data_IF_655258339194
#
_entry.id   IF_655258339194
#
_cell.length_a   1.000
_cell.length_b   1.000
_cell.length_c   1.000
_cell.angle_alpha   90.00
_cell.angle_beta   90.00
_cell.angle_gamma   90.00
#
_symmetry.space_group_name_H-M   'P 1'
#
loop_
_entity.id
_entity.type
_entity.pdbx_description
1 polymer ?
#
# COMPACT_ATOMS: atom_id res chain seq x y z
N UNK A 1 3.29 36.61 68.81
CA UNK A 1 2.86 35.14 68.35
C UNK A 1 3.80 34.85 67.52
N UNK A 2 3.99 33.27 68.04
CA UNK A 2 5.18 32.36 67.09
C UNK A 2 4.38 31.80 65.90
N UNK A 3 4.84 31.38 64.58
CA UNK A 3 4.53 29.86 64.17
C UNK A 3 5.59 30.36 62.48
N UNK A 4 6.63 29.71 62.06
CA UNK A 4 6.78 28.25 62.28
C UNK A 4 6.83 28.89 60.28
N UNK A 5 8.17 28.18 59.79
CA UNK A 5 8.36 27.16 58.62
C UNK A 5 8.11 26.24 58.21
N UNK A 6 8.06 26.16 56.83
CA UNK A 6 8.45 24.83 56.48
C UNK A 6 9.18 24.66 55.18
N UNK A 7 9.73 23.58 54.91
CA UNK A 7 11.28 23.45 54.21
C UNK A 7 10.17 23.14 53.39
N UNK A 8 11.60 22.97 51.51
CA UNK A 8 11.60 23.34 50.51
C UNK A 8 11.01 21.71 49.81
N UNK A 9 10.62 22.30 48.47
CA UNK A 9 9.75 21.06 47.71
C UNK A 9 11.41 20.43 47.09
N UNK A 10 11.45 19.03 46.83
CA UNK A 10 12.56 18.40 45.71
C UNK A 10 12.06 18.64 44.45
N UNK A 11 12.97 19.37 43.43
CA UNK A 11 13.01 19.58 42.49
C UNK A 11 13.36 18.01 41.83
N UNK A 12 12.09 17.20 40.98
CA UNK A 12 12.40 16.33 40.26
C UNK A 12 13.20 16.77 38.74
N UNK A 13 14.35 16.11 38.51
CA UNK A 13 14.74 16.54 37.05
C UNK A 13 13.70 15.89 36.09
N UNK A 14 13.42 16.27 34.96
CA UNK A 14 12.74 15.42 33.77
C UNK A 14 13.85 15.73 32.61
N UNK A 15 14.06 14.48 33.02
CA UNK A 15 15.18 13.79 31.76
C UNK A 15 14.03 14.53 30.20
N UNK A 16 14.27 15.13 29.78
CA UNK A 16 14.36 15.41 28.18
C UNK A 16 15.39 14.59 27.24
N UNK A 17 14.42 13.32 26.85
CA UNK A 17 15.50 12.55 25.59
C UNK A 17 15.17 14.20 24.95
N UNK A 18 17.22 13.84 24.23
CA UNK A 18 17.37 14.41 22.84
C UNK A 18 16.55 14.06 22.06
N UNK A 19 15.35 14.51 21.10
CA UNK A 19 14.60 14.06 19.94
C UNK A 19 16.06 14.03 19.12
N UNK A 20 16.28 13.23 18.39
CA UNK A 20 17.27 13.49 16.99
C UNK A 20 17.13 14.80 16.17
N UNK A 21 17.84 15.36 15.85
CA UNK A 21 17.82 16.57 14.92
C UNK A 21 17.19 15.78 13.27
N UNK A 22 15.58 16.40 13.47
CA UNK A 22 15.06 16.22 11.74
C UNK A 22 16.17 16.57 11.11
N UNK A 23 16.42 16.10 10.41
CA UNK A 23 16.86 16.56 8.87
C UNK A 23 15.66 17.74 8.41
N UNK A 24 15.77 18.98 8.16
CA UNK A 24 15.00 19.84 7.58
C UNK A 24 15.52 19.67 5.80
N UNK A 25 14.45 18.87 5.23
CA UNK A 25 14.19 19.22 3.72
C UNK A 25 13.59 19.99 3.33
N UNK A 26 14.50 20.92 2.91
CA UNK A 26 13.68 22.16 2.11
C UNK A 26 13.54 22.24 0.52
N UNK A 27 12.36 22.92 0.34
CA UNK A 27 11.37 22.89 -1.02
C UNK A 27 13.29 22.70 -2.02
N UNK A 28 13.09 22.51 -2.78
CA UNK A 28 14.00 22.73 -4.12
C UNK A 28 13.67 23.63 -5.21
N UNK A 29 14.03 23.91 -6.50
CA UNK A 29 13.80 24.40 -7.49
C UNK A 29 14.71 23.05 -8.71
N UNK A 30 13.16 22.99 -9.29
CA UNK A 30 13.70 22.18 -10.51
C UNK A 30 14.14 22.83 -11.85
N UNK A 31 14.86 22.10 -12.36
CA UNK A 31 15.21 22.15 -13.81
C UNK A 31 14.86 23.73 -14.63
N UNK A 32 13.09 23.30 -14.63
CA UNK A 32 11.94 24.76 -14.87
C UNK A 32 12.18 25.88 -13.89
N UNK A 33 12.93 26.00 -12.61
CA UNK A 33 12.78 26.75 -12.09
C UNK A 33 11.06 26.94 -11.18
N UNK A 34 10.94 26.30 -10.82
CA UNK A 34 9.54 25.78 -10.18
C UNK A 34 9.71 25.32 -8.64
N UNK A 35 8.89 25.73 -7.71
CA UNK A 35 9.26 25.55 -6.27
C UNK A 35 8.47 24.18 -6.34
N UNK A 36 9.63 23.05 -5.60
CA UNK A 36 9.08 22.15 -5.33
C UNK A 36 9.21 21.39 -4.16
N UNK A 37 8.21 20.73 -3.50
CA UNK A 37 8.41 19.83 -2.39
C UNK A 37 9.12 18.56 -2.50
N UNK A 38 10.18 18.36 -1.43
CA UNK A 38 10.80 17.57 -1.09
C UNK A 38 9.99 16.13 -0.96
N UNK A 39 10.51 14.93 -2.12
CA UNK A 39 9.40 13.97 -2.15
C UNK A 39 9.93 12.67 -1.31
N UNK A 40 10.91 12.92 -0.40
CA UNK A 40 11.52 12.14 0.78
C UNK A 40 11.70 13.50 2.02
N UNK A 41 12.08 12.66 3.29
CA UNK A 41 11.06 11.43 3.60
C UNK A 41 9.75 11.25 3.39
N UNK A 42 8.95 9.73 3.22
CA UNK A 42 8.13 9.32 3.25
C UNK A 42 7.43 9.29 4.87
N UNK A 43 6.18 9.57 4.96
CA UNK A 43 5.56 9.43 6.35
C UNK A 43 4.93 7.93 6.13
N UNK A 44 5.23 7.05 7.19
CA UNK A 44 4.26 5.64 7.19
C UNK A 44 2.39 6.42 7.90
N UNK A 45 1.61 6.97 6.97
CA UNK A 45 0.20 7.05 7.10
C UNK A 45 -0.46 6.37 7.89
N UNK A 46 -0.58 5.11 7.50
CA UNK A 46 -1.37 4.03 8.06
C UNK A 46 -0.70 2.55 8.64
N UNK A 47 -0.62 2.08 9.51
CA UNK A 47 -0.15 0.48 9.87
C UNK A 47 -0.94 -0.24 10.63
N UNK A 48 -0.95 -1.50 9.59
CA UNK A 48 -2.38 -2.25 10.35
C UNK A 48 -0.73 -3.69 10.53
N UNK A 49 -1.27 -4.56 11.39
CA UNK A 49 -0.08 -6.31 11.24
C UNK A 49 1.29 -5.47 12.19
N UNK A 50 1.90 -6.75 11.24
CA UNK A 50 3.19 -6.43 12.05
C UNK A 50 4.03 -5.65 9.82
N UNK A 51 5.04 -4.46 10.50
CA UNK A 51 6.12 -4.86 9.54
C UNK A 51 7.45 -4.09 10.05
N UNK A 52 8.43 -3.95 9.61
CA UNK A 52 9.50 -3.48 9.38
C UNK A 52 10.06 -1.98 9.34
N UNK A 53 10.64 -0.96 9.31
CA UNK A 53 11.56 0.04 8.71
C UNK A 53 13.22 -0.77 8.45
N UNK A 54 13.27 -0.78 7.28
CA UNK A 54 14.82 -1.21 7.09
C UNK A 54 16.06 -0.22 6.77
N UNK A 55 17.12 -0.15 7.51
CA UNK A 55 17.90 0.83 7.25
C UNK A 55 18.37 0.93 5.45
N UNK A 56 19.31 2.42 5.43
CA UNK A 56 20.40 1.68 4.66
C UNK A 56 20.82 0.48 4.55
N UNK A 57 21.47 0.02 5.52
CA UNK A 57 22.29 -1.40 5.63
C UNK A 57 21.20 -2.83 5.54
N UNK A 58 20.04 -2.61 5.99
CA UNK A 58 19.19 -3.76 5.61
C UNK A 58 18.68 -3.97 7.05
N UNK A 59 19.12 -3.54 7.75
CA UNK A 59 19.02 -3.65 9.62
C UNK A 59 17.37 -3.81 9.74
N UNK A 60 17.16 -4.22 10.45
CA UNK A 60 15.47 -3.98 10.80
C UNK A 60 14.79 -3.59 11.84
N UNK A 61 14.06 -3.09 11.71
CA UNK A 61 13.18 -2.00 13.35
C UNK A 61 11.69 -1.97 13.10
N UNK A 62 11.07 -2.73 14.67
CA UNK A 62 9.86 -2.43 14.07
C UNK A 62 9.31 -1.18 13.40
N UNK A 63 8.41 -0.94 12.32
CA UNK A 63 8.06 -0.01 11.79
C UNK A 63 6.43 0.83 12.84
N UNK A 64 6.53 1.46 12.92
CA UNK A 64 5.15 2.71 13.59
C UNK A 64 4.55 3.56 12.80
N UNK A 65 3.30 4.04 13.03
CA UNK A 65 2.78 5.08 12.07
C UNK A 65 3.36 6.31 12.62
N UNK A 66 3.60 7.26 11.58
CA UNK A 66 4.00 8.77 11.70
C UNK A 66 5.94 8.12 11.56
N UNK A 67 6.36 7.33 11.53
CA UNK A 67 7.26 7.14 10.99
C UNK A 67 7.79 7.73 9.52
N UNK A 68 9.66 8.60 10.09
CA UNK A 68 9.84 8.96 8.50
C UNK A 68 10.78 7.79 7.83
N UNK A 69 10.38 7.58 6.77
CA UNK A 69 11.48 6.63 5.87
C UNK A 69 12.29 7.70 4.44
N UNK A 70 13.05 7.73 4.76
CA UNK A 70 14.31 8.80 3.99
C UNK A 70 14.79 7.72 2.76
N UNK A 71 16.05 8.49 2.27
CA UNK A 71 16.39 7.85 1.06
C UNK A 71 17.25 6.43 1.56
N UNK A 72 17.17 5.72 0.95
CA UNK A 72 18.04 4.26 0.72
C UNK A 72 17.00 3.37 2.19
N UNK A 73 16.34 4.19 2.72
CA UNK A 73 16.06 3.25 3.67
C UNK A 73 14.46 2.75 3.20
N UNK A 74 14.18 1.85 3.44
CA UNK A 74 13.04 0.77 2.91
C UNK A 74 11.99 0.31 4.25
N UNK A 75 10.77 -0.25 4.06
CA UNK A 75 9.39 -1.15 4.54
C UNK A 75 9.05 -2.46 4.14
N UNK A 76 9.22 -3.55 5.00
CA UNK A 76 8.63 -4.53 4.68
C UNK A 76 7.73 -5.13 5.76
N UNK A 77 6.92 -5.69 4.84
CA UNK A 77 5.60 -6.07 5.54
C UNK A 77 5.29 -7.48 5.99
N UNK A 78 4.78 -7.72 6.90
CA UNK A 78 4.28 -9.21 7.20
C UNK A 78 3.58 -10.04 6.31
N UNK A 79 3.23 -11.23 6.15
CA UNK A 79 2.02 -11.88 5.69
C UNK A 79 0.91 -11.83 6.19
N UNK A 80 0.58 -10.55 6.84
CA UNK A 80 -0.84 -9.92 7.74
C UNK A 80 -0.65 -8.47 7.68
N UNK A 81 0.55 -8.01 7.03
CA UNK A 81 1.04 -6.73 7.43
C UNK A 81 0.73 -6.03 6.60
N UNK A 82 0.23 -4.71 6.34
CA UNK A 82 -0.04 -3.26 5.17
C UNK A 82 0.19 -2.27 5.76
N UNK A 83 0.63 -1.21 5.27
CA UNK A 83 1.21 -0.18 5.68
C UNK A 83 1.01 0.89 4.01
N UNK A 84 0.52 2.03 4.74
CA UNK A 84 0.58 2.91 3.86
C UNK A 84 1.57 4.50 3.99
N UNK A 85 2.14 4.70 2.85
CA UNK A 85 3.68 6.03 3.00
C UNK A 85 3.13 6.69 2.16
N UNK A 86 2.90 8.12 2.75
CA UNK A 86 2.68 9.27 2.22
C UNK A 86 4.54 10.02 1.94
N UNK A 87 4.37 10.46 0.48
CA UNK A 87 5.37 11.07 -0.09
C UNK A 87 5.07 12.37 0.50
N UNK A 88 6.49 13.39 0.52
CA UNK A 88 6.22 14.73 0.45
C UNK A 88 5.97 15.08 -0.80
N UNK A 89 5.66 15.06 -1.65
CA UNK A 89 5.15 15.16 -3.42
C UNK A 89 3.52 15.05 -3.53
N UNK A 90 2.70 14.07 -2.00
CA UNK A 90 1.49 14.06 -1.96
C UNK A 90 1.03 12.70 -2.65
N UNK A 91 1.72 11.77 -3.52
CA UNK A 91 1.89 10.37 -4.06
C UNK A 91 1.39 9.54 -2.79
N UNK A 92 1.05 8.35 -2.57
CA UNK A 92 0.89 7.56 -1.89
C UNK A 92 1.15 6.30 -2.23
N UNK A 93 1.85 5.71 -1.41
CA UNK A 93 2.23 4.00 -1.89
C UNK A 93 1.87 2.76 -0.77
N UNK A 94 0.90 2.50 -0.94
CA UNK A 94 0.08 0.99 0.03
C UNK A 94 1.15 -0.18 -0.70
N UNK A 95 1.45 -0.99 0.76
CA UNK A 95 2.05 -2.01 0.57
C UNK A 95 1.06 -3.08 1.53
N UNK A 96 0.71 -3.73 0.02
CA UNK A 96 0.17 -5.09 1.17
C UNK A 96 1.04 -6.44 1.69
N UNK A 97 0.17 -7.39 2.01
CA UNK A 97 0.89 -8.05 2.86
C UNK A 97 1.90 -8.62 1.91
N UNK A 98 3.29 -8.90 2.63
CA UNK A 98 4.26 -9.87 2.07
C UNK A 98 5.17 -8.87 0.93
N UNK A 99 5.04 -7.64 1.28
CA UNK A 99 5.75 -6.60 0.18
C UNK A 99 7.04 -6.06 1.30
N UNK A 100 7.90 -5.59 0.27
CA UNK A 100 9.48 -5.34 0.51
C UNK A 100 9.62 -4.04 -0.45
N UNK A 101 9.62 -2.60 0.07
CA UNK A 101 10.67 -1.57 -1.18
C UNK A 101 11.26 -0.75 -0.14
N UNK A 102 12.36 -0.20 -0.75
CA UNK A 102 12.98 0.36 -0.72
C UNK A 102 12.72 2.01 -1.01
N UNK A 103 13.07 3.00 -1.02
CA UNK A 103 13.05 4.64 -1.30
C UNK A 103 14.44 5.24 -1.87
N UNK A 104 14.17 5.58 -3.00
CA UNK A 104 15.26 6.59 -3.31
C UNK A 104 14.87 7.65 -4.36
N UNK A 105 16.04 8.42 -4.37
CA UNK A 105 15.66 10.12 -4.77
C UNK A 105 16.97 10.12 -5.78
N UNK A 106 16.07 10.09 -6.95
CA UNK A 106 17.38 10.45 -8.12
C UNK A 106 17.81 11.90 -7.90
N UNK A 107 19.30 12.41 -7.38
CA UNK A 107 19.41 13.40 -6.42
C UNK A 107 19.17 14.69 -7.89
N UNK A 108 20.02 14.47 -8.64
CA UNK A 108 20.14 15.40 -9.96
C UNK A 108 18.39 16.47 -10.35
N UNK A 109 17.59 15.44 -10.48
CA UNK A 109 15.98 15.71 -10.96
C UNK A 109 14.94 15.36 -9.69
N UNK A 110 15.67 15.28 -8.60
CA UNK A 110 14.90 15.07 -7.30
C UNK A 110 13.63 14.02 -7.61
N UNK A 111 13.52 13.15 -8.77
CA UNK A 111 12.53 12.02 -9.05
C UNK A 111 12.77 11.36 -8.12
N UNK A 112 11.48 10.57 -7.22
CA UNK A 112 11.08 9.87 -6.12
C UNK A 112 11.31 8.33 -6.87
N UNK A 113 12.40 7.82 -6.42
CA UNK A 113 11.82 6.42 -6.89
C UNK A 113 11.60 5.30 -5.70
N UNK A 114 10.53 4.56 -6.27
CA UNK A 114 10.37 2.93 -4.74
C UNK A 114 10.71 1.77 -5.74
N UNK A 115 11.84 0.90 -5.41
CA UNK A 115 12.29 -0.08 -5.80
C UNK A 115 11.48 -0.96 -5.07
N UNK A 116 10.59 -1.68 -5.72
CA UNK A 116 9.97 -3.05 -5.34
C UNK A 116 10.75 -4.14 -5.53
N UNK A 117 11.26 -4.54 -4.18
CA UNK A 117 12.28 -5.94 -3.91
C UNK A 117 11.36 -6.87 -4.36
N UNK A 118 10.25 -6.96 -3.53
CA UNK A 118 9.52 -8.24 -3.45
C UNK A 118 7.50 -7.67 -3.32
N UNK A 119 6.91 -8.74 -3.82
CA UNK A 119 5.67 -8.59 -3.36
C UNK A 119 4.53 -7.33 -3.86
N UNK A 120 3.91 -6.46 -3.55
CA UNK A 120 3.34 -5.71 -4.27
C UNK A 120 3.56 -4.27 -3.90
N UNK A 121 2.70 -3.18 -4.99
CA UNK A 121 3.11 -1.66 -4.52
C UNK A 121 1.91 -1.14 -5.03
N UNK A 122 1.00 -0.77 -4.23
CA UNK A 122 -0.34 -0.17 -5.04
C UNK A 122 0.09 1.90 -5.11
N UNK A 123 -0.33 2.35 -5.80
CA UNK A 123 0.37 3.80 -5.89
C UNK A 123 -0.48 4.96 -6.30
N UNK A 124 -0.60 5.62 -5.42
CA UNK A 124 -1.35 6.89 -6.38
C UNK A 124 -0.63 7.81 -6.61
N UNK A 125 -0.42 8.48 -7.62
CA UNK A 125 0.45 9.50 -7.96
C UNK A 125 -0.39 10.52 -8.67
N UNK A 126 -0.19 11.99 -7.68
CA UNK A 126 -0.79 13.28 -8.07
C UNK A 126 -0.48 13.11 -10.02
N UNK A 127 -1.61 13.38 -10.44
CA UNK A 127 -1.88 14.20 -11.90
C UNK A 127 -1.22 16.06 -11.45
N UNK A 128 -0.23 16.36 -12.12
CA UNK A 128 0.24 17.40 -12.16
C UNK A 128 0.79 17.65 -13.93
N UNK A 129 0.52 18.86 -14.40
CA UNK A 129 0.48 19.65 -15.67
C UNK A 129 1.40 19.62 -16.03
N UNK A 130 2.72 19.43 -15.58
CA UNK A 130 3.72 19.34 -15.93
C UNK A 130 4.37 17.90 -16.78
N UNK A 131 5.08 17.72 -17.77
CA UNK A 131 5.43 16.95 -18.68
C UNK A 131 6.88 16.36 -17.59
N UNK A 132 7.14 16.81 -16.24
CA UNK A 132 8.49 16.68 -15.72
C UNK A 132 8.23 15.96 -13.90
N UNK A 133 7.17 16.02 -13.69
CA UNK A 133 6.82 15.06 -12.38
C UNK A 133 7.01 13.80 -12.97
N UNK A 134 8.36 13.36 -12.56
CA UNK A 134 8.40 11.59 -12.56
C UNK A 134 8.38 10.98 -11.50
N UNK A 135 7.28 10.26 -11.26
CA UNK A 135 7.77 9.30 -10.09
C UNK A 135 8.29 7.77 -11.06
N UNK A 136 8.62 7.20 -10.31
CA UNK A 136 9.37 5.88 -10.74
C UNK A 136 9.39 4.60 -10.10
N UNK A 137 8.36 3.36 -10.52
CA UNK A 137 9.14 2.44 -9.99
C UNK A 137 10.00 1.65 -10.16
N UNK A 138 10.95 1.13 -9.79
CA UNK A 138 12.10 0.09 -9.72
C UNK A 138 12.24 -1.02 -9.34
N UNK A 139 11.96 -1.92 -10.45
CA UNK A 139 11.62 -3.86 -10.34
C UNK A 139 12.78 -4.59 -10.86
N UNK A 140 13.35 -5.53 -10.28
CA UNK A 140 14.71 -6.19 -10.87
C UNK A 140 14.17 -6.51 -12.16
N UNK A 141 13.27 -6.20 -13.32
CA UNK A 141 13.30 -6.57 -14.46
C UNK A 141 12.81 -5.00 -15.36
N UNK A 142 12.85 -3.90 -14.70
CA UNK A 142 12.69 -2.46 -15.43
C UNK A 142 12.24 -1.25 -14.89
N UNK A 143 12.13 -0.34 -14.85
CA UNK A 143 11.86 0.84 -14.62
C UNK A 143 10.42 1.26 -15.04
N UNK A 144 9.52 1.85 -13.94
CA UNK A 144 8.18 2.01 -14.66
C UNK A 144 8.39 3.58 -14.41
N UNK A 145 8.00 4.34 -15.23
CA UNK A 145 7.83 5.75 -15.65
C UNK A 145 6.53 6.29 -15.38
N UNK A 146 6.09 6.63 -14.30
CA UNK A 146 4.54 6.67 -14.04
C UNK A 146 4.27 8.65 -14.36
N UNK A 147 3.18 8.67 -15.00
CA UNK A 147 2.84 10.12 -14.83
C UNK A 147 1.11 10.22 -14.70
N UNK A 148 1.12 10.50 -13.39
CA UNK A 148 -0.36 10.93 -12.60
C UNK A 148 -1.75 9.88 -12.82
N UNK A 149 -1.41 8.74 -12.42
CA UNK A 149 -1.74 7.41 -12.26
C UNK A 149 -2.43 6.69 -11.05
N UNK A 150 -3.36 5.87 -10.86
CA UNK A 150 -3.53 4.65 -10.35
C UNK A 150 -3.07 3.32 -10.29
N UNK A 151 -2.24 2.52 -10.18
CA UNK A 151 -1.95 1.67 -10.14
C UNK A 151 -1.00 0.58 -9.81
N UNK A 152 -1.31 -0.68 -10.06
CA UNK A 152 -0.23 -1.79 -9.03
C UNK A 152 0.56 -2.51 -9.59
N UNK A 153 1.90 -2.67 -9.25
CA UNK A 153 3.05 -3.25 -9.31
C UNK A 153 3.27 -4.41 -8.26
N UNK A 154 3.66 -5.74 -9.23
CA UNK A 154 3.71 -6.97 -8.34
C UNK A 154 4.87 -7.29 -8.84
N UNK A 155 5.91 -7.74 -8.29
CA UNK A 155 7.16 -8.55 -8.34
C UNK A 155 7.33 -9.71 -7.77
N UNK A 156 7.71 -10.73 -8.49
CA UNK A 156 8.18 -12.31 -7.57
C UNK A 156 9.37 -12.40 -7.44
N UNK A 157 10.22 -11.86 -8.69
CA UNK A 157 11.90 -12.00 -8.53
C UNK A 157 12.49 -12.83 -9.90
N UNK A 158 11.21 -13.27 -10.46
CA UNK A 158 10.83 -13.91 -11.97
C UNK A 158 10.44 -13.51 -12.90
N UNK A 159 9.45 -12.65 -12.46
CA UNK A 159 8.75 -12.02 -13.14
C UNK A 159 7.95 -10.40 -12.60
N UNK A 160 7.64 -9.43 -13.57
CA UNK A 160 6.62 -8.00 -12.80
C UNK A 160 5.84 -8.04 -13.66
N UNK A 161 4.18 -7.32 -12.94
CA UNK A 161 3.50 -7.53 -13.42
C UNK A 161 2.41 -6.29 -12.61
N UNK A 162 2.28 -5.63 -13.78
CA UNK A 162 1.78 -3.73 -14.04
C UNK A 162 0.41 -3.96 -14.38
N UNK A 163 -0.90 -3.18 -13.11
CA UNK A 163 -1.94 -2.85 -13.64
C UNK A 163 -2.29 -1.48 -13.38
N UNK A 164 -2.62 -1.39 -14.59
CA UNK A 164 -2.97 0.60 -14.72
C UNK A 164 -4.44 0.45 -14.17
N UNK A 165 -5.46 1.34 -13.04
CA UNK A 165 -6.66 1.57 -13.14
C UNK A 165 -7.25 2.34 -13.72
N UNK A 166 -6.60 3.54 -13.46
CA UNK A 166 -6.55 5.04 -13.91
C UNK A 166 -5.14 5.23 -14.38
N UNK A 167 -5.72 6.38 -15.32
CA UNK A 167 -4.26 7.08 -16.18
C UNK A 167 -3.31 6.05 -17.42
N UNK A 168 -2.10 6.64 -17.22
CA UNK A 168 -1.18 5.47 -18.10
C UNK A 168 -0.02 5.29 -17.36
N UNK A 169 0.79 4.53 -17.69
CA UNK A 169 2.18 3.84 -17.48
C UNK A 169 2.87 3.74 -18.91
N UNK A 170 4.03 4.58 -18.50
CA UNK A 170 4.91 4.23 -19.20
C UNK A 170 6.31 3.07 -18.72
N UNK A 171 6.41 2.41 -19.41
CA UNK A 171 7.43 1.13 -18.89
C UNK A 171 8.93 1.50 -19.97
N UNK A 172 9.64 1.13 -19.18
CA UNK A 172 11.27 1.09 -20.31
C UNK A 172 11.99 0.14 -19.57
N UNK A 173 12.17 -0.50 -20.82
CA UNK A 173 13.51 -2.08 -20.00
C UNK A 173 14.76 -1.68 -20.47
N UNK A 174 15.65 -1.58 -19.63
CA UNK A 174 16.95 -1.79 -20.08
C UNK A 174 17.25 -2.33 -21.07
N UNK A 175 17.20 -3.59 -21.28
CA UNK A 175 17.54 -4.07 -22.44
C UNK A 175 16.80 -4.32 -23.45
N UNK A 176 15.71 -3.89 -23.66
CA UNK A 176 14.78 -4.26 -24.68
C UNK A 176 15.14 -3.12 -25.83
N UNK A 177 15.19 -3.54 -27.02
CA UNK A 177 15.58 -3.02 -28.05
C UNK A 177 14.15 -2.30 -28.87
N UNK A 178 12.76 -2.20 -28.10
CA UNK A 178 11.84 -1.80 -28.86
C UNK A 178 11.17 -0.69 -28.12
N UNK A 179 12.01 0.57 -27.48
CA UNK A 179 11.76 1.57 -27.01
C UNK A 179 10.36 1.60 -25.56
N UNK A 180 9.87 2.22 -25.03
CA UNK A 180 9.38 3.04 -24.62
C UNK A 180 7.15 2.21 -24.43
N UNK A 181 6.83 1.74 -23.57
CA UNK A 181 5.91 1.09 -23.62
C UNK A 181 4.75 1.44 -22.70
N UNK A 182 3.36 1.98 -23.63
CA UNK A 182 2.27 2.30 -22.71
C UNK A 182 1.26 1.78 -22.59
N UNK A 183 1.13 1.82 -20.86
CA UNK A 183 -0.18 0.81 -20.49
C UNK A 183 -0.93 2.06 -20.38
N UNK A 184 -2.07 1.64 -20.40
CA UNK A 184 -3.26 3.12 -20.47
C UNK A 184 -4.23 1.60 -19.13
N UNK A 185 -4.93 2.90 -18.87
CA UNK A 185 -6.46 2.55 -17.59
C UNK A 185 -7.09 1.13 -18.35
N UNK A 186 -7.09 0.56 -17.14
CA UNK A 186 -8.01 -0.64 -17.39
C UNK A 186 -7.03 -2.31 -17.95
N UNK A 187 -5.47 -1.81 -18.05
CA UNK A 187 -4.91 -2.99 -18.61
C UNK A 187 -4.13 -3.18 -17.90
N UNK A 188 -3.48 -4.34 -18.11
CA UNK A 188 -2.18 -5.08 -17.43
C UNK A 188 -1.16 -5.45 -18.39
N UNK A 189 0.44 -5.68 -17.82
CA UNK A 189 1.11 -5.98 -18.18
C UNK A 189 2.00 -6.99 -17.34
N UNK A 190 1.69 -8.34 -17.81
CA UNK A 190 2.77 -9.03 -17.60
C UNK A 190 3.87 -8.95 -18.40
N UNK A 191 5.55 -8.68 -17.48
CA UNK A 191 6.71 -8.64 -18.28
C UNK A 191 7.59 -9.53 -17.76
N UNK A 192 8.72 -10.35 -18.58
CA UNK A 192 9.86 -10.86 -17.88
C UNK A 192 10.96 -10.09 -18.55
N UNK A 193 11.83 -10.28 -18.26
CA UNK A 193 13.02 -10.17 -18.05
C UNK A 193 13.62 -10.18 -19.75
N UNK A 194 12.98 -11.39 -20.77
CA UNK A 194 12.75 -11.21 -22.21
C UNK A 194 11.45 -12.00 -22.88
N UNK A 195 11.42 -11.66 -24.06
CA UNK A 195 10.00 -12.10 -24.84
C UNK A 195 9.32 -10.85 -25.15
N UNK A 196 8.59 -10.48 -26.50
CA UNK A 196 7.79 -9.73 -26.61
C UNK A 196 6.37 -9.45 -25.45
N UNK A 197 5.98 -8.12 -25.04
CA UNK A 197 4.91 -8.24 -24.59
C UNK A 197 3.93 -6.82 -25.13
N UNK A 198 2.92 -7.14 -24.54
CA UNK A 198 1.51 -6.43 -25.04
C UNK A 198 0.46 -6.54 -24.03
N UNK A 199 0.08 -5.13 -23.76
CA UNK A 199 -0.76 -4.85 -22.92
C UNK A 199 -2.31 -5.59 -23.35
N UNK A 200 -2.76 -6.19 -22.52
CA UNK A 200 -3.52 -7.15 -22.23
C UNK A 200 -5.16 -5.69 -21.38
N UNK A 201 -6.33 -6.23 -21.94
CA UNK A 201 -7.52 -5.66 -20.79
C UNK A 201 -7.61 -6.41 -20.11
N UNK A 202 -7.55 -5.86 -18.78
CA UNK A 202 -7.63 -6.39 -17.36
C UNK A 202 -9.34 -7.21 -17.12
N UNK A 203 -9.20 -8.06 -16.39
CA UNK A 203 -10.85 -8.53 -16.12
C UNK A 203 -11.75 -7.27 -15.63
N UNK A 204 -13.15 -7.35 -15.64
CA UNK A 204 -13.96 -6.93 -14.98
C UNK A 204 -13.93 -6.93 -13.41
N UNK A 205 -14.42 -5.75 -12.71
CA UNK A 205 -15.35 -6.03 -11.16
C UNK A 205 -15.80 -7.33 -11.06
N UNK A 206 -15.99 -8.27 -10.44
CA UNK A 206 -16.27 -9.07 -9.35
C UNK A 206 -17.89 -8.43 -8.83
N UNK A 207 -18.52 -9.00 -8.95
CA UNK A 207 -19.98 -8.15 -8.60
C UNK A 207 -20.35 -8.97 -7.20
N UNK A 208 -19.98 -8.13 -6.27
CA UNK A 208 -21.12 -9.05 -4.87
C UNK A 208 -22.42 -9.40 -5.40
N UNK A 209 -22.75 -10.42 -4.43
CA UNK A 209 -24.30 -11.23 -4.50
C UNK A 209 -24.64 -11.02 -3.56
N UNK A 210 -24.45 -11.40 -2.16
CA UNK A 210 -24.36 -11.69 -0.70
C UNK A 210 -23.46 -11.84 -0.22
N UNK A 211 -23.31 -12.08 1.51
CA UNK A 211 -22.63 -11.59 2.35
C UNK A 211 -23.36 -12.80 3.72
N UNK A 212 -22.95 -13.83 4.42
CA UNK A 212 -23.40 -14.56 5.23
C UNK A 212 -22.56 -13.91 6.96
N UNK A 213 -22.62 -14.21 8.14
CA UNK A 213 -21.92 -14.42 9.15
C UNK A 213 -22.36 -15.63 9.97
N UNK A 214 -21.12 -16.17 10.38
CA UNK A 214 -21.23 -17.43 11.74
C UNK A 214 -21.62 -16.83 13.22
N UNK A 215 -22.71 -17.08 13.73
CA UNK A 215 -22.50 -16.46 15.48
C UNK A 215 -21.41 -18.20 16.10
N UNK A 216 -20.52 -17.49 17.06
CA UNK A 216 -19.48 -18.30 17.53
C UNK A 216 -18.47 -17.34 18.17
N UNK A 217 -17.66 -17.87 19.31
CA UNK A 217 -16.63 -16.91 19.85
C UNK A 217 -15.56 -16.56 18.83
N UNK A 218 -15.73 -17.29 17.64
CA UNK A 218 -14.93 -16.46 16.19
C UNK A 218 -15.34 -16.32 15.05
N UNK A 219 -16.50 -15.42 14.80
CA UNK A 219 -17.17 -14.99 13.72
C UNK A 219 -16.81 -15.06 12.28
N UNK A 220 -16.53 -16.02 11.43
CA UNK A 220 -16.77 -15.67 10.04
C UNK A 220 -17.47 -15.12 9.43
N UNK A 221 -16.93 -13.58 8.72
CA UNK A 221 -17.92 -12.99 8.03
C UNK A 221 -17.56 -13.80 6.57
N UNK A 222 -18.03 -13.90 5.58
CA UNK A 222 -18.58 -14.40 4.16
C UNK A 222 -18.95 -13.54 3.07
N UNK A 223 -18.37 -13.38 2.52
CA UNK A 223 -18.63 -12.93 1.08
C UNK A 223 -18.98 -13.82 0.12
N UNK A 224 -19.52 -13.47 -1.01
CA UNK A 224 -19.76 -14.52 -2.20
C UNK A 224 -20.27 -13.28 -3.49
N UNK A 225 -19.39 -13.61 -4.33
CA UNK A 225 -18.99 -13.15 -5.66
C UNK A 225 -20.25 -14.02 -6.40
N UNK A 226 -20.25 -12.98 -7.44
CA UNK A 226 -21.17 -14.18 -9.04
C UNK A 226 -19.57 -14.82 -9.51
N UNK A 227 -19.74 -15.93 -9.82
CA UNK A 227 -18.68 -16.47 -10.53
C UNK A 227 -18.18 -15.50 -11.94
N UNK A 228 -16.94 -15.24 -12.20
CA UNK A 228 -16.42 -14.02 -13.04
C UNK A 228 -16.01 -15.30 -14.32
N UNK A 229 -16.06 -15.39 -15.43
CA UNK A 229 -15.60 -15.82 -16.50
C UNK A 229 -14.01 -15.64 -16.79
N UNK A 230 -13.04 -16.21 -16.64
CA UNK A 230 -11.94 -16.01 -16.98
C UNK A 230 -11.22 -15.64 -15.75
N UNK A 231 -11.70 -15.54 -14.79
CA UNK A 231 -11.21 -15.64 -12.95
C UNK A 231 -10.30 -16.81 -12.58
N UNK A 232 -9.12 -16.83 -12.69
CA UNK A 232 -8.29 -18.07 -12.01
C UNK A 232 -8.76 -17.96 -10.31
N UNK A 233 -8.37 -16.47 -9.88
CA UNK A 233 -8.71 -16.57 -8.22
C UNK A 233 -9.24 -15.34 -7.74
N UNK A 234 -9.84 -14.87 -6.80
CA UNK A 234 -10.22 -13.61 -6.66
C UNK A 234 -9.58 -13.26 -5.26
N UNK A 235 -9.93 -11.65 -4.83
CA UNK A 235 -9.08 -11.84 -3.89
C UNK A 235 -10.04 -9.94 -3.11
N UNK A 236 -10.42 -9.84 -2.07
CA UNK A 236 -10.69 -9.29 -1.30
C UNK A 236 -10.09 -8.52 -0.09
N UNK A 237 -10.30 -7.03 -0.06
CA UNK A 237 -9.95 -6.54 0.86
C UNK A 237 -10.78 -5.54 1.86
N UNK A 238 -10.41 -5.37 3.15
CA UNK A 238 -11.68 -4.70 4.09
C UNK A 238 -10.31 -3.75 4.44
N UNK A 239 -10.80 -2.43 4.51
CA UNK A 239 -10.12 -1.11 5.00
C UNK A 239 -11.08 -0.10 5.66
N UNK A 240 -10.41 1.06 6.62
CA UNK A 240 -12.24 2.03 7.12
C UNK A 240 -12.09 2.90 6.51
N UNK A 241 -10.78 3.22 5.40
CA UNK A 241 -11.35 4.60 4.46
C UNK A 241 -11.72 3.84 3.42
N UNK A 242 -12.41 4.62 2.37
CA UNK A 242 -12.64 4.51 0.74
C UNK A 242 -11.31 4.21 -0.30
N UNK A 243 -10.10 4.77 0.12
CA UNK A 243 -9.53 5.14 -0.55
C UNK A 243 -8.19 3.82 -0.29
N UNK A 244 -8.34 2.65 0.25
CA UNK A 244 -8.06 1.78 0.68
C UNK A 244 -6.52 1.83 1.43
N UNK A 245 -6.15 3.12 1.78
CA UNK A 245 -4.88 3.32 2.80
C UNK A 245 -4.47 3.04 3.95
N UNK A 246 -5.95 2.32 4.85
CA UNK A 246 -5.73 1.66 5.82
C UNK A 246 -6.49 0.19 5.96
N UNK A 247 -5.71 -0.23 5.06
CA UNK A 247 -6.26 -2.34 4.60
C UNK A 247 -5.89 -2.27 6.54
N UNK A 248 -7.03 -3.43 6.38
CA UNK A 248 -7.11 -3.84 7.44
C UNK A 248 -6.72 -5.51 7.74
N UNK A 249 -7.55 -6.06 6.83
CA UNK A 249 -7.72 -7.60 6.30
C UNK A 249 -7.22 -7.54 4.56
N UNK A 250 -7.12 -8.99 4.17
CA UNK A 250 -7.38 -9.17 2.82
C UNK A 250 -7.41 -10.87 2.57
N UNK A 251 -8.12 -11.57 2.09
CA UNK A 251 -8.44 -13.09 1.85
C UNK A 251 -8.13 -12.97 0.12
N UNK A 252 -7.66 -14.28 -0.22
CA UNK A 252 -7.77 -14.63 -1.80
C UNK A 252 -8.12 -15.96 -1.23
N UNK A 253 -8.98 -16.20 -2.69
CA UNK A 253 -10.11 -17.75 -2.83
C UNK A 253 -9.54 -18.11 -4.20
N UNK A 254 -9.75 -19.56 -4.55
CA UNK A 254 -10.07 -19.68 -5.91
C UNK A 254 -11.42 -20.35 -6.58
N UNK A 255 -12.26 -20.05 -5.43
CA UNK A 255 -13.64 -19.81 -5.38
C UNK A 255 -13.97 -18.93 -5.41
N UNK A 256 -15.41 -17.81 -5.77
CA UNK A 256 -16.10 -16.49 -5.48
C UNK A 256 -16.68 -16.51 -4.54
N UNK A 257 -16.02 -16.81 -3.36
CA UNK A 257 -16.47 -16.98 -1.90
C UNK A 257 -15.10 -16.36 -1.36
N UNK A 258 -15.32 -15.80 -0.07
CA UNK A 258 -14.33 -14.84 0.34
C UNK A 258 -14.91 -14.73 2.05
N UNK A 259 -13.68 -14.79 3.01
CA UNK A 259 -13.76 -15.30 4.63
C UNK A 259 -12.62 -14.15 4.92
N UNK A 260 -13.31 -13.39 5.78
CA UNK A 260 -12.66 -12.56 7.08
C UNK A 260 -12.87 -12.91 8.40
N UNK A 261 -12.14 -12.65 9.37
CA UNK A 261 -12.38 -13.35 10.72
C UNK A 261 -11.81 -12.42 12.02
N UNK A 262 -12.21 -12.01 13.39
CA UNK A 262 -11.84 -11.04 14.01
C UNK A 262 -11.57 -9.45 13.88
N UNK A 263 -12.37 -9.50 12.73
CA UNK A 263 -12.55 -7.66 12.57
C UNK A 263 -14.01 -7.62 13.83
N UNK A 264 -14.02 -5.96 14.18
CA UNK A 264 -14.48 -5.35 15.15
C UNK A 264 -15.74 -5.16 14.62
N UNK A 265 -16.92 -4.92 15.18
CA UNK A 265 -18.27 -4.55 14.69
C UNK A 265 -17.87 -2.75 14.59
N UNK A 266 -17.90 -2.55 12.64
CA UNK A 266 -17.63 -1.31 12.27
C UNK A 266 -18.21 -1.55 10.58
N UNK A 267 -18.40 -0.14 10.10
CA UNK A 267 -18.37 0.39 8.59
C UNK A 267 -17.32 0.04 8.12
N UNK A 268 -16.90 -0.59 7.08
CA UNK A 268 -15.99 -1.35 6.40
C UNK A 268 -15.91 -1.04 4.70
N UNK A 269 -15.16 -0.56 4.09
CA UNK A 269 -15.12 -0.32 2.84
C UNK A 269 -14.32 -1.60 2.16
N UNK A 270 -15.18 -2.38 1.37
CA UNK A 270 -14.52 -3.54 0.74
C UNK A 270 -14.54 -3.37 -1.02
N UNK A 271 -13.26 -3.70 -1.47
CA UNK A 271 -12.61 -3.93 -2.44
C UNK A 271 -12.77 -5.37 -2.96
N UNK A 272 -13.09 -5.82 -4.30
CA UNK A 272 -12.91 -7.39 -4.71
C UNK A 272 -12.16 -6.97 -6.12
N UNK A 273 -11.43 -8.30 -6.29
CA UNK A 273 -10.78 -8.35 -7.85
C UNK A 273 -10.64 -9.79 -7.69
N UNK A 274 -10.35 -9.87 -9.27
CA UNK A 274 -9.74 -11.25 -9.64
C UNK A 274 -8.45 -11.20 -10.39
N UNK A 275 -8.34 -12.49 -10.14
CA UNK A 275 -6.84 -12.50 -11.20
C UNK A 275 -7.53 -13.50 -12.37
N UNK A 276 -6.75 -12.91 -13.69
CA UNK A 276 -6.61 -13.71 -14.55
C UNK A 276 -5.69 -14.63 -14.93
N UNK A 277 -5.65 -15.38 -15.91
CA UNK A 277 -5.04 -16.90 -16.17
C UNK A 277 -3.29 -15.77 -16.33
N UNK A 278 -3.26 -15.25 -16.92
CA UNK A 278 -1.56 -14.46 -16.73
C UNK A 278 -1.42 -14.21 -15.14
N UNK A 279 -2.51 -14.37 -14.08
CA UNK A 279 -2.39 -13.34 -13.02
C UNK A 279 -2.31 -11.98 -12.70
N UNK A 280 -2.87 -11.11 -13.74
CA UNK A 280 -3.21 -10.11 -14.11
C UNK A 280 -4.41 -9.69 -12.79
N UNK A 281 -4.22 -8.87 -11.92
CA UNK A 281 -5.41 -8.69 -11.13
C UNK A 281 -5.86 -7.40 -11.95
N UNK A 282 -7.54 -7.98 -11.97
CA UNK A 282 -8.45 -7.10 -12.88
C UNK A 282 -9.03 -5.84 -11.91
N UNK A 283 -10.10 -5.33 -12.85
CA UNK A 283 -10.44 -3.59 -12.26
C UNK A 283 -11.21 -4.50 -10.82
N UNK A 284 -11.51 -3.47 -10.01
CA UNK A 284 -12.25 -3.40 -8.11
C UNK A 284 -13.37 -3.08 -8.31
N UNK A 285 -14.49 -3.76 -7.58
CA UNK A 285 -15.44 -3.52 -7.45
C UNK A 285 -15.37 -2.92 -5.78
N UNK A 286 -15.87 -1.99 -5.43
CA UNK A 286 -16.15 -1.53 -3.87
C UNK A 286 -17.81 -1.35 -3.59
N UNK A 287 -17.53 -1.88 -2.54
CA UNK A 287 -18.63 -2.04 -1.87
C UNK A 287 -18.51 -1.55 -0.45
N UNK A 288 -19.40 -0.52 0.72
CA UNK A 288 -19.90 -0.46 2.04
C UNK A 288 -20.48 -0.87 2.19
N UNK A 289 -20.25 -1.50 3.35
CA UNK A 289 -20.31 -2.84 4.35
C UNK A 289 -20.68 -2.08 5.94
N UNK A 290 -22.02 -1.98 6.57
CA UNK A 290 -21.54 -2.68 7.76
C UNK A 290 -21.68 -3.59 8.25
N UNK A 291 -20.56 -3.90 9.09
CA UNK A 291 -19.93 -5.49 9.61
C UNK A 291 -20.57 -5.49 11.06
N UNK A 292 -21.33 -6.07 11.22
CA UNK A 292 -21.53 -6.29 13.20
C UNK A 292 -21.78 -8.35 13.39
N UNK A 293 -20.89 -8.48 13.60
CA UNK A 293 -21.34 -10.02 14.61
C UNK A 293 -22.08 -10.41 14.75
N UNK A 294 -23.25 -11.23 14.83
CA UNK A 294 -23.85 -11.90 15.37
C UNK A 294 -23.35 -12.16 17.02
N UNK A 295 -23.64 -11.32 17.75
CA UNK A 295 -23.10 -11.82 19.05
C UNK A 295 -23.70 -13.26 19.72
N UNK A 296 -22.44 -13.82 20.54
CA UNK A 296 -22.62 -14.85 21.24
C UNK A 296 -23.85 -14.75 22.65
N UNK A 297 -24.56 -15.26 22.24
CA UNK A 297 -25.68 -15.54 23.82
C UNK A 297 -24.87 -15.83 24.79
N UNK A 298 -24.66 -15.87 25.49
CA UNK A 298 -24.14 -16.43 26.62
C UNK A 298 -25.63 -16.97 27.28
N UNK A 299 -24.83 -18.40 26.94
CA UNK A 299 -25.96 -19.16 28.01
C UNK A 299 -25.84 -19.08 29.02
N UNK A 300 -26.66 -18.30 29.63
CA UNK A 300 -27.27 -18.32 31.49
C UNK A 300 -26.99 -19.70 31.76
N UNK A 301 -26.25 -20.18 31.97
CA UNK A 301 -25.93 -21.33 32.94
C UNK A 301 -27.13 -20.84 34.35
N UNK A 302 -28.10 -21.13 34.18
CA UNK A 302 -29.20 -21.18 35.36
C UNK A 302 -28.88 -22.84 35.75
N UNK A 303 -28.76 -22.84 37.35
CA UNK A 303 -28.59 -24.32 37.93
C UNK A 303 -27.53 -23.77 39.23
#
# INVERSE_FOLDING_TARGET
MRCRLPLPALLTLAAFTASASAKLHLPYIDDYLMCRAQPLPAIVQHLSGEAWKLDAKGNASPLQEGMRIDEQEGVKTSASGFASLLLGDGSRVVLPSGSQVRLHLVQKQSIPQIILEQGQAETYVIKRPSDYDRFQIVTPIGVLGVRGTHFRVRNDGEQSVLEVLDGQVAVNREMAVQGEIKVGARQGLLFKRQGAVKPVELLPAPMLIGQDGQKGDAPVWRLYLRPLPGAQRYRAQVATDKTFLNIQQENFSSEPKMSFTGLKASFYHVRVSAYDEHGLEGETGIYDIFYYPPATLAKASGG
#
